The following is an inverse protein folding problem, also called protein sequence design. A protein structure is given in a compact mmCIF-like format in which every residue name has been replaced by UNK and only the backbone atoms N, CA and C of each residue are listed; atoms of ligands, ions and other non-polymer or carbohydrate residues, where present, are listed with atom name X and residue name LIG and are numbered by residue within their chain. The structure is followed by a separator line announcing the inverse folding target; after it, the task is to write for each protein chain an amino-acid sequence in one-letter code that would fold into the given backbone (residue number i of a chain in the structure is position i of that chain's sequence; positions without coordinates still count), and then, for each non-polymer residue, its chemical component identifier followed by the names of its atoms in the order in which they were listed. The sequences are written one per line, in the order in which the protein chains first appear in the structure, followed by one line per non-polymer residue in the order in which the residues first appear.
data_IF_863157060565
#
_entry.id   IF_863157060565
#
_cell.length_a   1.000
_cell.length_b   1.000
_cell.length_c   1.000
_cell.angle_alpha   90.00
_cell.angle_beta   90.00
_cell.angle_gamma   90.00
#
_symmetry.space_group_name_H-M   'P 1'
#
loop_
_entity.id
_entity.type
_entity.pdbx_description
1 polymer ?
#
# COMPACT_ATOMS: atom_id res chain seq x y z
N UNK A 1 14.83 -9.92 1.24
CA UNK A 1 13.76 -9.96 1.17
C UNK A 1 13.14 -9.47 2.46
N UNK A 2 11.66 -9.14 2.54
CA UNK A 2 10.91 -9.99 4.14
C UNK A 2 9.33 -9.79 3.36
N UNK A 3 9.25 -10.97 4.29
CA UNK A 3 7.98 -12.00 3.28
C UNK A 3 6.93 -11.76 4.13
N UNK A 4 5.83 -11.38 4.47
CA UNK A 4 4.84 -11.31 5.15
C UNK A 4 3.83 -12.52 5.08
N UNK A 5 3.60 -13.28 5.83
CA UNK A 5 2.82 -14.15 5.68
C UNK A 5 1.39 -13.12 6.29
N UNK A 6 0.64 -14.22 5.47
CA UNK A 6 -1.14 -13.70 5.37
C UNK A 6 -2.08 -15.10 5.93
N UNK A 7 -2.64 -15.61 6.47
CA UNK A 7 -3.28 -16.71 6.42
C UNK A 7 -4.91 -16.30 6.82
N UNK A 8 -5.40 -17.28 6.57
CA UNK A 8 -7.04 -17.10 6.77
C UNK A 8 -7.76 -16.23 8.45
N UNK A 9 -8.59 -15.46 7.60
CA UNK A 9 -9.29 -14.70 9.19
C UNK A 9 -8.47 -13.99 9.28
N UNK A 10 -7.41 -13.74 8.85
CA UNK A 10 -6.26 -12.83 9.67
C UNK A 10 -6.39 -11.21 9.18
N UNK A 11 -7.38 -10.68 8.72
CA UNK A 11 -8.04 -9.36 8.00
C UNK A 11 -7.88 -8.88 8.67
N UNK A 12 -7.89 -8.55 10.07
CA UNK A 12 -8.03 -7.34 11.14
C UNK A 12 -6.14 -7.40 11.31
N UNK A 13 -5.16 -8.14 11.02
CA UNK A 13 -3.77 -7.95 11.50
C UNK A 13 -3.31 -7.42 9.90
N UNK A 14 -3.67 -7.61 8.70
CA UNK A 14 -3.32 -7.02 8.03
C UNK A 14 -2.34 -5.97 7.80
N UNK A 15 -2.86 -4.85 8.27
CA UNK A 15 -2.72 -3.18 8.28
C UNK A 15 -1.18 -3.29 9.50
N UNK A 16 -1.45 -4.41 10.73
CA UNK A 16 -0.46 -4.36 11.24
C UNK A 16 0.73 -5.31 10.93
N UNK A 17 0.61 -6.24 10.58
CA UNK A 17 1.22 -6.71 9.60
C UNK A 17 2.26 -5.89 8.96
N UNK A 18 1.52 -5.24 7.94
CA UNK A 18 2.13 -4.36 7.23
C UNK A 18 2.92 -3.34 7.41
N UNK A 19 2.31 -2.42 8.87
CA UNK A 19 3.34 -1.53 9.35
C UNK A 19 4.80 -2.37 10.08
N UNK A 20 4.83 -3.38 10.34
CA UNK A 20 5.48 -4.33 10.79
C UNK A 20 6.85 -4.63 10.31
N UNK A 21 6.00 -4.84 8.57
CA UNK A 21 7.24 -5.15 7.66
C UNK A 21 8.22 -4.36 6.99
N UNK A 22 6.76 -3.24 6.97
CA UNK A 22 7.61 -1.85 6.64
C UNK A 22 8.82 -1.56 7.64
N UNK A 23 8.67 -1.56 8.81
CA UNK A 23 9.76 -1.28 9.98
C UNK A 23 11.24 -2.23 9.85
N UNK A 24 10.68 -3.29 9.07
CA UNK A 24 11.61 -4.14 9.27
C UNK A 24 12.75 -3.95 7.81
N UNK A 25 11.76 -3.63 6.78
CA UNK A 25 12.14 -3.45 5.76
C UNK A 25 13.43 -2.15 5.76
N UNK A 26 12.90 -1.30 6.32
CA UNK A 26 13.78 0.16 6.87
C UNK A 26 14.79 -0.20 7.71
N UNK A 27 15.04 -1.49 8.15
CA UNK A 27 16.19 -1.59 9.73
C UNK A 27 17.09 -2.42 8.66
N UNK A 28 16.30 -3.06 7.71
CA UNK A 28 17.23 -4.07 6.24
C UNK A 28 18.18 -2.92 5.69
N UNK A 29 17.60 -1.66 4.54
CA UNK A 29 17.99 -1.19 4.25
C UNK A 29 19.07 0.25 4.98
N UNK A 30 18.99 0.03 6.25
CA UNK A 30 19.77 0.73 7.18
C UNK A 30 20.92 -0.17 7.37
N UNK A 31 20.85 -1.44 7.72
CA UNK A 31 21.79 -2.55 7.96
C UNK A 31 22.42 -2.52 6.38
N UNK A 32 22.08 -2.43 5.21
CA UNK A 32 22.97 -3.31 4.38
C UNK A 32 23.63 -2.22 3.57
N UNK A 33 22.93 -1.03 3.41
CA UNK A 33 23.41 0.14 2.29
C UNK A 33 23.57 1.56 3.52
N UNK A 34 23.41 1.38 4.96
CA UNK A 34 23.27 2.39 5.14
C UNK A 34 22.33 3.99 5.20
N UNK A 35 21.54 3.42 4.49
CA UNK A 35 20.72 4.50 4.42
C UNK A 35 19.46 3.87 3.79
N UNK A 36 18.40 4.47 3.29
CA UNK A 36 17.29 4.00 2.75
C UNK A 36 17.12 4.39 0.86
N UNK A 37 15.99 3.72 0.49
CA UNK A 37 16.13 3.54 -0.52
C UNK A 37 15.81 4.74 -1.37
N UNK A 38 16.30 5.19 -2.63
CA UNK A 38 16.25 6.37 -3.14
C UNK A 38 15.23 6.79 -4.00
N UNK A 39 14.35 5.05 -4.30
CA UNK A 39 13.04 5.31 -4.47
C UNK A 39 12.02 4.04 -3.99
N UNK A 40 10.93 3.85 -3.92
CA UNK A 40 10.19 2.79 -3.93
C UNK A 40 8.81 2.74 -5.24
N UNK A 41 8.57 1.58 -5.73
CA UNK A 41 8.02 0.79 -6.61
C UNK A 41 6.65 -0.02 -5.64
N UNK A 42 5.73 0.71 -5.65
CA UNK A 42 4.37 -0.19 -5.07
C UNK A 42 3.70 -0.65 -5.90
N UNK A 43 3.99 -2.23 -6.01
CA UNK A 43 3.02 -3.15 -6.91
C UNK A 43 1.25 -2.82 -6.47
N UNK A 44 0.27 -2.44 -6.64
CA UNK A 44 -0.69 -2.20 -5.99
C UNK A 44 -1.66 -2.92 -6.08
N UNK A 45 -1.59 -4.43 -5.64
CA UNK A 45 -3.14 -5.00 -5.99
C UNK A 45 -4.22 -4.74 -5.58
N UNK A 46 -5.45 -4.78 -6.09
CA UNK A 46 -6.63 -4.61 -5.29
C UNK A 46 -7.18 -5.94 -5.19
N UNK A 47 -6.66 -7.17 -5.72
CA UNK A 47 -7.32 -8.51 -5.75
C UNK A 47 -7.09 -8.48 -3.73
N UNK A 48 -6.92 -8.26 -2.26
CA UNK A 48 -7.94 -8.38 -1.25
C UNK A 48 -8.57 -7.77 -0.94
N UNK A 49 -9.04 -6.86 -2.42
CA UNK A 49 -10.91 -6.42 -2.15
C UNK A 49 -11.29 -7.61 -1.74
N UNK A 50 -12.61 -7.01 -0.98
CA UNK A 50 -13.55 -8.07 -0.98
C UNK A 50 -14.57 -7.92 -2.09
N UNK A 51 -14.54 -7.03 -3.03
CA UNK A 51 -14.98 -6.63 -4.13
C UNK A 51 -14.53 -7.01 -5.51
N UNK A 52 -13.41 -7.98 -5.40
CA UNK A 52 -12.68 -9.00 -6.27
C UNK A 52 -13.41 -9.71 -6.27
N UNK A 53 -13.30 -10.39 -7.89
CA UNK A 53 -13.93 -11.90 -8.22
C UNK A 53 -12.83 -12.72 -8.45
N UNK A 54 -11.93 -13.21 -8.05
CA UNK A 54 -10.64 -13.56 -8.12
C UNK A 54 -10.97 -15.07 -7.21
N UNK A 55 -11.19 -16.37 -7.74
CA UNK A 55 -11.42 -17.08 -6.21
C UNK A 55 -9.99 -17.23 -5.18
N UNK A 56 -9.10 -17.28 -5.73
CA UNK A 56 -7.88 -17.92 -4.79
C UNK A 56 -7.48 -16.63 -4.35
N UNK A 57 -7.74 -15.65 -3.86
CA UNK A 57 -8.03 -14.51 -2.90
C UNK A 57 -9.06 -14.67 -2.24
N UNK A 58 -9.95 -15.68 -2.09
CA UNK A 58 -11.16 -15.57 -0.99
C UNK A 58 -10.26 -15.55 0.09
N UNK A 59 -9.48 -15.71 0.49
CA UNK A 59 -9.03 -15.74 1.85
C UNK A 59 -8.60 -14.50 2.98
N UNK A 60 -8.44 -13.27 2.00
CA UNK A 60 -8.31 -12.12 2.40
C UNK A 60 -9.64 -11.20 1.96
N UNK A 61 -10.05 -10.47 2.54
CA UNK A 61 -11.31 -9.43 2.15
C UNK A 61 -11.64 -8.67 2.50
N UNK A 62 -10.55 -7.75 2.34
CA UNK A 62 -10.35 -6.36 3.06
C UNK A 62 -11.52 -4.97 2.61
N UNK A 63 -11.90 -4.99 3.37
CA UNK A 63 -13.26 -3.69 3.30
C UNK A 63 -12.64 -2.59 2.19
N UNK A 64 -13.36 -1.82 1.35
CA UNK A 64 -12.68 -0.97 0.65
C UNK A 64 -12.32 0.59 1.78
N UNK A 65 -12.63 0.90 2.98
CA UNK A 65 -12.20 1.52 4.02
C UNK A 65 -10.83 0.95 4.19
N UNK A 66 -10.54 -0.78 4.59
CA UNK A 66 -9.48 -1.10 5.05
C UNK A 66 -8.27 -1.19 3.37
N UNK A 67 -8.79 -1.08 2.41
CA UNK A 67 -8.06 -0.77 1.31
C UNK A 67 -7.40 0.72 1.42
N UNK A 68 -8.08 1.43 1.57
CA UNK A 68 -7.69 2.88 1.48
C UNK A 68 -6.76 3.19 2.85
N UNK A 69 -7.00 2.38 4.15
CA UNK A 69 -5.92 2.47 4.88
C UNK A 69 -4.60 2.14 5.08
N UNK A 70 -4.79 0.72 4.67
CA UNK A 70 -3.27 0.11 3.67
C UNK A 70 -2.50 1.03 2.64
N UNK A 71 -3.51 1.82 1.55
CA UNK A 71 -2.71 2.70 0.23
C UNK A 71 -2.08 4.10 1.45
N UNK A 72 -2.77 4.39 2.31
CA UNK A 72 -2.41 5.50 3.23
C UNK A 72 -0.84 5.64 4.08
N UNK A 73 -1.10 4.10 4.40
CA UNK A 73 -0.17 3.62 5.70
C UNK A 73 1.18 3.50 4.71
N UNK A 74 0.76 2.87 3.46
CA UNK A 74 2.00 3.21 2.70
C UNK A 74 2.67 4.09 2.50
N UNK A 75 1.82 5.29 1.75
CA UNK A 75 2.09 6.63 1.35
C UNK A 75 2.65 7.27 2.18
N UNK A 76 2.00 7.52 3.38
CA UNK A 76 2.64 8.33 4.95
C UNK A 76 3.81 7.86 4.99
N UNK A 77 4.03 6.71 5.58
CA UNK A 77 5.05 5.86 5.86
C UNK A 77 6.36 6.26 4.92
N UNK A 78 6.52 6.21 3.24
CA UNK A 78 7.18 7.04 2.17
C UNK A 78 6.80 8.61 2.04
N UNK A 79 6.38 9.27 2.69
CA UNK A 79 6.71 10.71 2.74
C UNK A 79 7.03 10.85 3.90
N UNK A 80 7.31 10.38 5.04
CA UNK A 80 7.92 10.70 6.40
C UNK A 80 8.89 10.37 5.66
N UNK A 81 9.52 9.84 5.74
CA UNK A 81 11.17 9.57 5.06
C UNK A 81 11.49 10.27 3.42
N UNK A 82 10.58 11.06 3.20
CA UNK A 82 10.63 12.03 1.99
C UNK A 82 11.55 11.00 0.83
N UNK A 83 10.88 9.94 0.63
CA UNK A 83 11.29 8.78 -0.35
C UNK A 83 10.31 8.74 -0.87
N UNK A 84 11.06 8.67 -2.38
CA UNK A 84 9.84 9.32 -3.44
C UNK A 84 8.97 7.80 -3.64
N UNK A 85 8.01 8.01 -4.14
CA UNK A 85 7.30 6.40 -4.35
C UNK A 85 6.76 6.43 -5.99
N UNK A 86 6.52 5.44 -6.49
CA UNK A 86 5.83 5.02 -7.91
C UNK A 86 4.96 4.14 -7.79
N UNK A 87 3.80 4.14 -8.17
CA UNK A 87 2.52 3.40 -7.55
C UNK A 87 1.95 3.20 -9.46
N UNK A 88 1.92 1.37 -10.03
CA UNK A 88 1.71 0.63 -10.55
C UNK A 88 0.51 -0.34 -10.14
N UNK A 89 -0.38 -0.17 -11.05
CA UNK A 89 -1.58 -1.28 -11.01
C UNK A 89 -0.98 -2.77 -10.97
N UNK A 90 -1.71 -3.60 -10.31
CA UNK A 90 -1.45 -5.28 -9.74
C UNK A 90 -2.70 -5.56 -10.47
N UNK A 91 -2.53 -6.76 -9.71
CA UNK A 91 -3.92 -7.79 -9.77
C UNK A 91 -4.95 -7.10 -9.13
N UNK A 92 -6.12 -7.46 -9.70
CA UNK A 92 -7.46 -6.48 -9.66
C UNK A 92 -8.22 -7.20 -11.09
N UNK A 93 -9.29 -8.07 -10.17
CA UNK A 93 -10.27 -8.64 -11.61
C UNK A 93 -12.11 -8.79 -11.47
N UNK A 94 -12.26 -8.01 -10.43
CA UNK A 94 -13.72 -7.02 -10.06
C UNK A 94 -13.97 -5.88 -11.04
N UNK A 95 -15.49 -5.62 -11.29
CA UNK A 95 -15.76 -4.72 -11.97
C UNK A 95 -15.77 -3.45 -11.18
N UNK A 96 -15.47 -4.01 -9.28
CA UNK A 96 -15.31 -2.85 -8.64
C UNK A 96 -13.96 -2.05 -8.28
N UNK A 97 -12.86 -3.12 -8.72
CA UNK A 97 -11.38 -2.76 -7.91
C UNK A 97 -10.88 -1.95 -8.70
N UNK A 98 -11.31 -0.94 -8.94
CA UNK A 98 -11.30 0.54 -9.99
C UNK A 98 -11.77 1.63 -8.31
N UNK A 99 -12.36 1.57 -7.65
CA UNK A 99 -12.75 2.00 -6.32
C UNK A 99 -11.55 2.41 -5.85
N UNK A 100 -10.71 1.10 -5.46
CA UNK A 100 -9.53 1.26 -4.58
C UNK A 100 -8.20 2.03 -5.42
N UNK A 101 -8.57 2.26 -6.59
CA UNK A 101 -7.48 3.41 -7.03
C UNK A 101 -8.07 4.79 -6.67
N UNK A 102 -9.07 4.71 -7.25
CA UNK A 102 -10.37 6.16 -7.31
C UNK A 102 -10.12 6.66 -5.60
N UNK A 103 -10.28 6.48 -4.63
CA UNK A 103 -10.34 6.61 -3.52
C UNK A 103 -8.94 7.30 -2.51
N UNK A 104 -8.02 6.11 -3.11
CA UNK A 104 -6.68 6.64 -2.65
C UNK A 104 -6.31 8.41 -3.46
N UNK A 105 -6.02 7.85 -4.94
CA UNK A 105 -6.18 9.12 -5.92
C UNK A 105 -7.13 10.69 -5.30
N UNK A 106 -8.15 10.23 -5.32
CA UNK A 106 -8.94 11.77 -4.76
C UNK A 106 -8.29 12.47 -3.15
N UNK A 107 -7.69 11.23 -2.16
CA UNK A 107 -7.39 10.88 -1.01
C UNK A 107 -5.55 11.98 -1.54
N UNK A 108 -4.89 11.69 -1.75
CA UNK A 108 -3.47 12.62 -1.98
C UNK A 108 -3.60 13.15 -2.69
N UNK A 109 -4.06 13.48 -3.95
CA UNK A 109 -4.01 14.85 -5.18
C UNK A 109 -3.82 15.53 -4.31
N UNK A 110 -4.89 16.02 -3.74
CA UNK A 110 -5.57 17.47 -3.21
C UNK A 110 -3.73 18.41 -2.13
N UNK A 111 -3.92 17.24 -1.61
CA UNK A 111 -2.44 17.61 -0.97
C UNK A 111 -1.50 17.92 -1.49
N UNK A 112 -1.09 16.96 -3.05
CA UNK A 112 0.40 16.86 -3.28
C UNK A 112 0.06 18.32 -4.60
N UNK A 113 -1.25 18.20 -4.88
CA UNK A 113 -1.38 19.75 -5.94
C UNK A 113 -1.58 21.67 -5.23
N UNK A 114 -1.68 20.87 -3.74
CA UNK A 114 -1.74 22.63 -2.67
C UNK A 114 -0.25 22.51 -2.58
N UNK A 115 0.83 21.24 -2.13
CA UNK A 115 2.20 21.32 -2.16
C UNK A 115 2.73 22.01 -3.56
N UNK A 116 2.17 21.85 -4.43
CA UNK A 116 2.64 22.24 -5.95
C UNK A 116 2.96 23.79 -6.65
N UNK A 117 2.22 24.55 -5.79
CA UNK A 117 2.22 25.79 -6.37
C UNK A 117 3.31 26.72 -5.61
N UNK A 118 3.63 27.34 -6.75
CA UNK A 118 5.17 28.07 -6.57
C UNK A 118 4.29 29.33 -6.15
N UNK A 119 5.49 29.81 -5.34
CA UNK A 119 5.45 31.28 -4.95
C UNK A 119 5.69 32.21 -6.07
#
# INVERSE_FOLDING_TARGET
DVDIAQYDHEDGLYLQRLAEGLAQLEKIAFQKNGRLPDLVLVVDGSDPYEGDELPSTSTLRLTLQQMLERDLLLYNFFQDRSIPSAWVNAGGYGEKVWQVYVQFLEKILPERCAATQPY
#
